data_IF_650218743440
#
_entry.id   IF_650218743440
#
_cell.length_a   1.000
_cell.length_b   1.000
_cell.length_c   1.000
_cell.angle_alpha   90.00
_cell.angle_beta   90.00
_cell.angle_gamma   90.00
#
_symmetry.space_group_name_H-M   'P 1'
#
loop_
_entity.id
_entity.type
_entity.pdbx_description
1 polymer ?
#
# COMPACT_ATOMS: atom_id res chain seq x y z
N UNK A 1 -6.49 -3.66 -0.21
CA UNK A 1 -6.95 -4.16 1.20
C UNK A 1 -8.16 -5.55 1.59
N UNK A 2 -7.96 -6.19 2.50
CA UNK A 2 -9.23 -7.62 2.75
C UNK A 2 -9.71 -6.59 3.44
N UNK A 3 -11.11 -6.99 2.96
CA UNK A 3 -12.27 -6.26 3.85
C UNK A 3 -13.48 -6.68 2.84
N UNK A 4 -13.49 -7.65 1.98
CA UNK A 4 -15.08 -8.34 1.59
C UNK A 4 -14.30 -9.81 1.27
N UNK A 5 -15.10 -10.81 1.78
CA UNK A 5 -14.76 -12.03 1.57
C UNK A 5 -14.15 -12.73 0.32
N UNK A 6 -14.50 -11.86 -0.69
CA UNK A 6 -13.89 -12.06 -2.19
C UNK A 6 -12.91 -12.24 -2.30
N UNK A 7 -11.96 -10.86 -1.16
CA UNK A 7 -10.98 -10.63 -1.44
C UNK A 7 -9.82 -11.41 -0.98
N UNK A 8 -8.67 -11.52 -2.13
CA UNK A 8 -7.63 -12.76 -2.07
C UNK A 8 -6.29 -11.85 -0.99
N UNK A 9 -5.31 -12.82 -0.77
CA UNK A 9 -4.53 -12.39 -0.27
C UNK A 9 -3.91 -12.20 -1.61
N UNK A 10 -1.87 -11.61 -2.01
CA UNK A 10 -1.31 -12.03 -2.89
C UNK A 10 -0.25 -12.33 -2.40
N UNK A 11 0.68 -12.41 -3.30
CA UNK A 11 2.52 -12.68 -3.20
C UNK A 11 2.81 -11.49 -2.09
N UNK A 12 2.85 -10.81 -2.43
CA UNK A 12 2.98 -9.20 -1.73
C UNK A 12 2.22 -8.75 -0.22
N UNK A 13 1.35 -9.40 0.20
CA UNK A 13 1.00 -9.76 1.34
C UNK A 13 1.53 -10.55 2.51
N UNK A 14 2.14 -10.26 3.38
CA UNK A 14 3.14 -10.42 4.10
C UNK A 14 2.67 -10.52 5.64
N UNK A 15 1.85 -9.92 5.76
CA UNK A 15 0.74 -10.17 6.96
C UNK A 15 -0.70 -9.29 6.59
N UNK A 16 -1.73 -9.75 8.01
CA UNK A 16 -2.94 -9.36 8.04
C UNK A 16 -2.96 -8.82 9.26
N UNK A 17 -3.50 -8.03 9.62
CA UNK A 17 -3.71 -7.21 10.95
C UNK A 17 -5.17 -6.82 10.78
N UNK A 18 -5.73 -7.71 12.20
CA UNK A 18 -7.32 -7.11 11.85
C UNK A 18 -7.28 -6.03 13.23
N UNK A 19 -8.05 -4.79 12.78
CA UNK A 19 -8.25 -3.73 13.36
C UNK A 19 -9.70 -3.30 14.04
N UNK A 20 -10.39 -2.58 14.66
CA UNK A 20 -11.47 -2.44 14.64
C UNK A 20 -11.97 -0.87 13.47
N UNK A 21 -13.00 -0.68 13.32
CA UNK A 21 -13.10 0.36 12.02
C UNK A 21 -13.32 1.47 12.81
N UNK A 22 -13.05 1.68 13.51
CA UNK A 22 -12.81 3.18 14.33
C UNK A 22 -12.10 3.35 14.46
N UNK A 23 -10.58 2.45 14.33
CA UNK A 23 -9.20 2.53 14.60
C UNK A 23 -8.38 3.43 13.75
N UNK A 24 -7.65 4.82 14.12
CA UNK A 24 -6.86 5.40 13.30
C UNK A 24 -6.06 5.24 11.87
N UNK A 25 -5.64 3.97 12.30
CA UNK A 25 -4.78 3.08 11.20
C UNK A 25 -5.89 2.82 10.22
N UNK A 26 -7.01 2.41 10.58
CA UNK A 26 -7.84 2.02 9.71
C UNK A 26 -8.89 2.79 8.84
N UNK A 27 -8.92 3.93 9.71
CA UNK A 27 -9.60 5.24 9.27
C UNK A 27 -8.80 5.82 8.10
N UNK A 28 -7.59 5.90 8.11
CA UNK A 28 -6.74 6.79 6.64
C UNK A 28 -6.86 5.54 5.80
N UNK A 29 -6.85 4.22 6.29
CA UNK A 29 -7.00 3.04 4.88
C UNK A 29 -7.98 3.91 3.84
N UNK A 30 -9.22 3.97 4.79
CA UNK A 30 -10.55 3.15 4.16
C UNK A 30 -11.46 4.60 3.94
N UNK A 31 -10.96 5.79 4.31
CA UNK A 31 -11.46 7.05 4.17
C UNK A 31 -11.54 7.24 2.46
N UNK A 32 -12.53 8.00 1.98
CA UNK A 32 -12.47 8.23 0.42
C UNK A 32 -11.67 9.19 -0.44
N UNK A 33 -10.66 9.53 -1.39
CA UNK A 33 -9.90 10.97 -1.39
C UNK A 33 -10.97 11.81 -1.53
N UNK A 34 -12.25 11.81 -1.35
CA UNK A 34 -12.91 13.20 -1.79
C UNK A 34 -13.10 13.33 0.12
N UNK A 35 -13.09 12.88 0.55
CA UNK A 35 -13.54 13.32 2.24
C UNK A 35 -11.94 13.35 2.81
N UNK A 36 -10.91 13.01 1.97
CA UNK A 36 -9.51 13.67 2.18
C UNK A 36 -9.03 14.75 2.13
N UNK A 37 -10.06 15.23 1.21
CA UNK A 37 -9.54 16.32 0.33
C UNK A 37 -10.70 17.48 0.67
N UNK A 38 -11.83 17.35 0.91
CA UNK A 38 -12.89 18.22 1.44
C UNK A 38 -12.61 18.54 3.21
N UNK A 39 -11.86 17.28 3.84
CA UNK A 39 -11.08 17.79 4.82
C UNK A 39 -10.05 18.53 4.78
N UNK A 40 -8.97 18.48 4.01
CA UNK A 40 -7.73 19.40 3.92
C UNK A 40 -8.11 20.35 3.57
N UNK A 41 -9.36 21.01 2.93
CA UNK A 41 -9.43 22.12 2.44
C UNK A 41 -10.00 23.30 3.67
N UNK A 42 -10.39 22.43 4.59
CA UNK A 42 -10.95 23.06 6.10
C UNK A 42 -10.33 22.86 7.09
N UNK A 43 -9.32 22.03 7.07
CA UNK A 43 -8.56 22.09 8.33
C UNK A 43 -7.05 22.35 8.48
N UNK A 44 -6.65 22.09 7.20
CA UNK A 44 -5.01 22.29 6.90
C UNK A 44 -4.69 23.59 7.28
N UNK A 45 -3.90 23.97 8.31
CA UNK A 45 -3.20 25.25 8.48
C UNK A 45 -1.83 25.63 7.86
N UNK A 46 -1.48 24.69 6.98
CA UNK A 46 0.20 24.27 6.26
C UNK A 46 1.49 24.95 7.20
N UNK A 47 1.72 24.45 8.63
CA UNK A 47 2.35 24.51 9.92
C UNK A 47 3.47 23.39 9.45
N UNK A 48 4.08 23.09 7.98
CA UNK A 48 4.91 22.44 7.73
C UNK A 48 5.54 20.87 8.68
N UNK A 49 4.54 20.75 9.63
CA UNK A 49 5.21 19.35 11.05
C UNK A 49 5.33 18.66 9.66
N UNK A 50 4.10 18.00 8.73
CA UNK A 50 4.05 17.00 8.48
C UNK A 50 5.81 17.42 7.03
N UNK A 51 6.18 17.85 6.71
CA UNK A 51 7.74 18.32 6.08
C UNK A 51 8.60 17.95 7.31
N UNK A 52 8.93 18.63 8.39
CA UNK A 52 9.98 18.22 9.71
C UNK A 52 10.03 17.11 9.50
N UNK A 53 8.87 16.25 9.78
CA UNK A 53 8.96 14.44 10.15
C UNK A 53 9.15 13.75 8.98
N UNK A 54 9.41 14.52 7.66
CA UNK A 54 9.31 13.38 6.66
C UNK A 54 10.44 12.90 6.52
N UNK A 55 10.71 11.66 6.60
CA UNK A 55 12.39 10.78 6.39
C UNK A 55 12.41 10.73 5.22
N UNK A 56 12.00 11.11 4.39
CA UNK A 56 12.51 11.52 2.54
C UNK A 56 13.06 12.79 2.48
N UNK A 57 12.47 13.87 3.07
CA UNK A 57 12.82 15.01 2.94
C UNK A 57 14.16 15.27 4.12
N UNK A 58 14.40 14.70 5.07
CA UNK A 58 15.60 14.60 5.87
C UNK A 58 16.40 13.83 5.39
N UNK A 59 16.17 13.06 4.72
CA UNK A 59 17.44 12.57 3.50
C UNK A 59 17.83 13.43 2.48
N UNK A 60 17.26 14.51 2.34
CA UNK A 60 17.47 15.46 1.52
C UNK A 60 16.54 15.46 -0.14
N UNK A 61 15.78 15.21 -0.10
CA UNK A 61 14.95 14.69 -1.14
C UNK A 61 13.84 15.89 -1.47
N UNK A 62 13.66 16.33 -2.53
CA UNK A 62 12.42 17.27 -2.78
C UNK A 62 11.23 17.23 -2.83
N UNK A 63 11.15 16.76 -1.82
CA UNK A 63 9.84 16.24 -1.00
C UNK A 63 9.29 17.13 0.12
N UNK A 64 8.50 17.83 -0.18
CA UNK A 64 7.86 18.85 0.81
C UNK A 64 5.97 18.30 1.01
N UNK A 65 6.13 17.63 2.15
CA UNK A 65 4.35 17.36 2.15
C UNK A 65 3.43 18.58 2.47
N UNK A 66 3.89 19.54 3.11
CA UNK A 66 3.14 20.95 3.01
C UNK A 66 2.40 21.22 1.87
N UNK A 67 3.40 21.38 0.84
CA UNK A 67 2.83 21.77 -0.73
C UNK A 67 2.13 20.73 -1.30
N UNK A 68 2.23 20.11 -1.33
CA UNK A 68 1.30 19.12 -1.60
C UNK A 68 -0.19 18.96 -1.18
N UNK A 69 -0.11 19.27 0.46
CA UNK A 69 -1.32 19.88 0.73
C UNK A 69 -1.72 21.34 0.14
N UNK A 70 -1.20 22.14 -0.16
CA UNK A 70 -1.74 23.34 -0.50
C UNK A 70 -2.05 23.38 -1.87
N UNK A 71 -0.78 22.38 -2.74
CA UNK A 71 -1.58 22.12 -4.16
C UNK A 71 -2.87 21.39 -4.35
N UNK A 72 -3.30 20.73 -3.60
CA UNK A 72 -4.30 19.89 -3.22
C UNK A 72 -5.34 20.84 -3.24
N UNK A 73 -5.51 21.90 -2.09
CA UNK A 73 -5.82 22.56 -1.94
C UNK A 73 -6.73 24.04 -2.61
N UNK A 74 -5.59 24.32 -3.30
CA UNK A 74 -5.74 25.35 -4.49
C UNK A 74 -5.90 25.04 -5.40
N UNK A 75 -6.08 24.13 -5.98
CA UNK A 75 -5.98 23.41 -7.43
C UNK A 75 -4.53 23.57 -8.42
N UNK A 76 -3.72 23.95 -7.69
CA UNK A 76 -2.31 23.99 -8.47
C UNK A 76 -2.06 22.93 -9.33
N UNK A 77 -1.46 22.97 -10.25
CA UNK A 77 -1.03 22.43 -11.68
C UNK A 77 -0.25 20.73 -10.98
N UNK A 78 -1.06 19.74 -11.50
CA UNK A 78 -0.27 18.35 -11.55
C UNK A 78 0.62 18.20 -12.22
N UNK A 79 1.16 18.95 -13.08
CA UNK A 79 2.42 18.68 -13.99
C UNK A 79 3.69 19.55 -12.79
N UNK A 80 3.28 20.47 -11.95
CA UNK A 80 4.58 21.30 -11.38
C UNK A 80 5.28 20.60 -10.63
N UNK A 81 6.17 20.97 -10.15
CA UNK A 81 7.44 20.35 -9.47
C UNK A 81 7.35 19.65 -8.42
N UNK A 82 6.38 20.04 -7.54
CA UNK A 82 5.57 19.97 -5.94
C UNK A 82 4.75 18.51 -6.49
N UNK A 83 3.85 18.38 -7.61
CA UNK A 83 2.93 17.08 -7.85
C UNK A 83 4.31 16.22 -8.25
N UNK A 84 5.22 16.44 -9.21
CA UNK A 84 5.83 15.53 -9.53
C UNK A 84 6.85 15.10 -8.24
N UNK A 85 7.08 15.59 -6.94
CA UNK A 85 7.62 15.13 -5.83
C UNK A 85 7.08 13.44 -5.48
N UNK A 86 5.53 13.85 -6.02
CA UNK A 86 5.35 12.10 -5.66
C UNK A 86 5.89 10.69 -5.84
N UNK A 87 7.08 11.39 -6.74
CA UNK A 87 7.45 9.76 -7.27
C UNK A 87 8.24 9.69 -5.95
N UNK A 88 8.90 10.91 -5.44
CA UNK A 88 9.69 10.53 -3.89
C UNK A 88 9.74 10.21 -2.90
N UNK A 89 7.83 9.83 -2.70
CA UNK A 89 7.87 9.55 -1.41
C UNK A 89 7.72 8.05 -1.19
N UNK A 90 8.38 7.54 0.03
CA UNK A 90 8.67 6.18 -0.15
C UNK A 90 6.98 5.30 0.87
N UNK A 91 6.13 6.23 0.43
CA UNK A 91 4.67 6.05 1.30
C UNK A 91 4.68 5.57 2.89
N UNK A 92 5.51 5.94 3.91
CA UNK A 92 5.73 5.32 4.83
C UNK A 92 4.67 6.27 6.01
N UNK A 93 4.01 7.06 5.39
CA UNK A 93 2.83 7.57 6.28
C UNK A 93 3.00 8.35 7.41
N UNK A 94 4.39 8.63 8.17
CA UNK A 94 4.79 9.72 8.93
C UNK A 94 3.93 10.95 9.24
N UNK A 95 3.64 11.04 7.40
CA UNK A 95 3.08 12.86 7.53
C UNK A 95 1.82 12.79 8.28
N UNK A 96 1.17 11.52 8.13
CA UNK A 96 -0.56 11.21 7.88
C UNK A 96 -0.72 10.87 9.15
N UNK A 97 -0.09 9.86 9.50
CA UNK A 97 -0.41 9.19 11.38
C UNK A 97 0.12 9.35 12.27
N UNK A 98 1.39 10.62 12.11
CA UNK A 98 2.42 10.90 13.36
C UNK A 98 2.42 12.32 13.10
N UNK A 99 2.54 13.01 11.91
CA UNK A 99 3.19 14.27 12.17
C UNK A 99 1.93 15.41 12.07
N UNK A 100 0.88 15.24 11.51
CA UNK A 100 -0.12 16.59 11.23
C UNK A 100 -0.92 16.51 12.55
N UNK A 101 -0.87 17.36 12.86
CA UNK A 101 -1.76 18.28 14.08
C UNK A 101 -3.26 18.01 14.07
N UNK A 102 -3.60 18.34 12.77
CA UNK A 102 -5.09 18.26 12.51
C UNK A 102 -5.25 17.04 11.67
N UNK A 103 -5.05 15.67 11.65
CA UNK A 103 -5.16 14.42 11.12
C UNK A 103 -4.96 14.38 9.74
N UNK A 104 -4.52 15.36 8.90
CA UNK A 104 -4.80 15.14 7.58
C UNK A 104 -3.55 13.91 6.93
N UNK A 105 -4.07 13.48 5.50
CA UNK A 105 -3.40 12.28 5.05
C UNK A 105 -2.18 13.05 3.76
N UNK A 106 -1.32 13.10 4.16
CA UNK A 106 -1.20 13.64 2.78
C UNK A 106 0.20 12.55 2.31
N UNK A 107 0.02 11.76 2.61
CA UNK A 107 0.51 10.22 2.37
C UNK A 107 -0.63 9.78 1.30
N UNK A 108 -1.74 10.04 1.55
CA UNK A 108 -2.84 9.58 0.18
C UNK A 108 -3.27 10.66 -0.75
N UNK A 109 -2.85 11.95 -0.36
CA UNK A 109 -2.64 13.19 -1.50
C UNK A 109 -1.22 12.42 -2.42
N UNK A 110 0.30 12.12 -1.65
CA UNK A 110 0.77 11.67 -2.34
C UNK A 110 0.72 10.22 -3.31
N UNK A 111 0.15 9.34 -3.22
CA UNK A 111 -0.10 8.30 -3.63
C UNK A 111 -1.49 8.37 -5.05
N UNK A 112 -2.18 9.59 -4.47
CA UNK A 112 -3.06 10.29 -5.63
C UNK A 112 -2.48 10.56 -6.86
N UNK A 113 -1.88 11.63 -6.84
CA UNK A 113 -0.42 12.83 -7.37
C UNK A 113 -0.08 11.59 -8.52
N UNK A 114 0.83 10.87 -7.81
CA UNK A 114 1.42 9.80 -8.08
C UNK A 114 0.69 8.60 -9.18
N UNK A 115 -0.65 8.40 -8.98
CA UNK A 115 -1.34 7.31 -10.04
C UNK A 115 -1.85 8.26 -11.02
N UNK A 116 -1.91 9.91 -11.20
CA UNK A 116 -2.29 10.48 -12.02
C UNK A 116 -1.01 11.07 -13.03
N UNK A 117 0.35 10.84 -12.62
CA UNK A 117 1.05 11.36 -12.90
C UNK A 117 1.84 10.31 -14.20
N UNK A 118 1.76 10.90 -15.31
CA UNK A 118 2.19 9.47 -16.37
C UNK A 118 3.94 9.48 -16.72
N UNK A 119 4.40 10.73 -15.99
CA UNK A 119 5.93 10.61 -16.17
C UNK A 119 6.52 11.37 -14.95
N UNK A 120 7.60 10.55 -14.49
CA UNK A 120 8.66 11.13 -13.69
C UNK A 120 9.54 11.89 -14.84
N UNK A 121 9.96 13.05 -14.36
CA UNK A 121 10.82 13.92 -14.57
C UNK A 121 11.29 14.84 -13.80
N UNK A 122 11.85 14.18 -12.34
CA UNK A 122 12.71 14.58 -11.45
C UNK A 122 14.07 14.55 -11.86
N UNK A 123 14.94 15.56 -11.77
CA UNK A 123 16.47 15.49 -12.36
C UNK A 123 16.92 14.57 -11.02
N UNK A 124 17.70 13.59 -11.53
CA UNK A 124 18.65 13.21 -10.38
C UNK A 124 19.81 14.17 -9.76
N UNK A 125 19.92 14.21 -8.08
CA UNK A 125 20.84 15.34 -7.90
C UNK A 125 21.59 15.17 -6.34
N UNK A 126 22.38 15.19 -6.33
CA UNK A 126 23.23 14.93 -4.67
C UNK A 126 22.43 15.59 -3.82
N UNK A 127 21.83 14.69 -2.91
CA UNK A 127 21.54 15.06 -1.68
C UNK A 127 21.97 14.99 -0.55
N UNK A 128 22.29 16.06 0.21
CA UNK A 128 22.34 15.55 1.72
C UNK A 128 21.09 15.73 2.50
N UNK A 129 21.64 14.43 3.78
CA UNK A 129 21.10 14.39 5.01
C UNK A 129 20.78 15.10 5.56
N UNK A 130 19.66 16.06 6.57
CA UNK A 130 19.61 16.61 7.68
C UNK A 130 20.78 16.24 9.11
N UNK A 131 21.20 17.52 9.20
CA UNK A 131 22.34 17.16 10.20
C UNK A 131 21.61 16.61 11.46
N UNK A 132 20.57 17.20 11.64
CA UNK A 132 19.64 16.98 13.12
C UNK A 132 18.31 15.75 12.49
N UNK A 133 18.69 14.71 11.52
CA UNK A 133 17.93 13.60 10.84
C UNK A 133 17.72 12.80 12.14
N UNK A 134 18.79 12.30 12.83
CA UNK A 134 18.38 11.45 14.33
C UNK A 134 18.00 11.80 14.95
N UNK A 135 17.86 13.52 15.60
CA UNK A 135 17.03 13.85 16.78
C UNK A 135 15.50 14.49 16.23
N UNK A 136 14.98 13.75 14.63
CA UNK A 136 13.99 13.97 14.08
C UNK A 136 13.27 12.79 14.32
N UNK A 137 13.73 11.38 14.77
CA UNK A 137 13.16 10.30 14.88
C UNK A 137 12.00 9.91 15.16
N UNK A 138 11.20 9.14 14.93
CA UNK A 138 9.78 8.84 15.59
C UNK A 138 10.03 7.89 17.06
N UNK A 139 10.09 8.28 18.23
CA UNK A 139 9.34 7.41 19.11
C UNK A 139 8.50 6.06 18.88
N UNK A 140 8.84 5.51 18.78
CA UNK A 140 7.67 3.95 18.81
C UNK A 140 6.88 4.03 19.75
N UNK A 141 6.66 4.44 20.91
CA UNK A 141 6.20 4.32 21.90
C UNK A 141 5.07 5.21 21.82
N UNK A 142 4.93 6.24 21.36
CA UNK A 142 4.11 7.62 21.13
C UNK A 142 3.16 6.69 19.55
N UNK A 143 4.02 6.36 18.58
CA UNK A 143 3.16 6.31 17.21
C UNK A 143 2.47 5.01 17.86
N UNK A 144 2.38 4.13 18.43
CA UNK A 144 1.69 3.03 19.01
C UNK A 144 0.59 3.74 19.36
N UNK A 145 0.64 4.71 20.38
CA UNK A 145 -0.56 4.97 21.17
C UNK A 145 -1.45 5.66 20.42
N UNK A 146 -1.05 6.43 19.30
CA UNK A 146 -1.65 7.25 18.32
C UNK A 146 -2.15 6.26 17.56
N UNK A 147 -1.67 5.29 16.94
CA UNK A 147 -2.40 4.05 16.13
C UNK A 147 -3.20 3.76 16.76
N UNK A 148 -3.26 3.48 18.26
CA UNK A 148 -4.31 2.74 19.09
C UNK A 148 -4.34 1.47 19.05
N UNK A 149 -3.12 1.34 19.24
CA UNK A 149 -2.77 -0.19 19.45
C UNK A 149 -1.94 -0.70 20.30
N UNK A 150 -2.05 -0.08 21.60
CA UNK A 150 -0.49 -0.02 22.31
C UNK A 150 -1.54 -1.54 23.17
N UNK A 151 -2.75 -1.49 22.89
CA UNK A 151 -2.90 -3.02 24.49
C UNK A 151 -3.52 -4.34 23.81
N UNK A 152 -2.82 -4.23 21.91
CA UNK A 152 -2.56 -5.40 21.00
C UNK A 152 -1.08 -5.71 21.15
N UNK A 153 -0.67 -4.45 20.85
CA UNK A 153 1.05 -4.46 21.11
C UNK A 153 1.80 -5.49 21.90
N UNK A 154 1.38 -7.06 21.81
CA UNK A 154 1.22 -8.19 23.29
C UNK A 154 2.47 -8.86 21.69
N UNK A 155 3.28 -9.57 22.77
CA UNK A 155 3.84 -10.82 21.87
C UNK A 155 2.80 -11.92 21.15
N UNK A 156 2.04 -11.82 19.90
CA UNK A 156 1.74 -13.05 19.53
C UNK A 156 2.11 -14.52 19.63
N UNK A 157 1.36 -14.91 20.12
CA UNK A 157 1.18 -16.80 20.17
C UNK A 157 1.24 -17.02 18.79
N UNK A 158 1.84 -18.50 18.52
CA UNK A 158 1.82 -19.38 17.28
C UNK A 158 1.27 -19.93 17.47
N UNK A 159 -0.31 -20.14 17.00
CA UNK A 159 -1.26 -21.29 16.87
C UNK A 159 -1.12 -22.10 15.89
N UNK A 160 -0.49 -22.23 15.15
CA UNK A 160 -0.13 -23.22 13.94
C UNK A 160 -0.71 -22.58 12.81
N UNK A 161 -1.61 -23.42 11.39
CA UNK A 161 -1.40 -23.40 10.60
C UNK A 161 -2.97 -23.28 10.55
N UNK A 162 -3.58 -22.56 10.06
CA UNK A 162 -5.05 -21.76 9.85
C UNK A 162 -5.33 -22.99 8.60
N UNK A 163 -6.28 -24.28 8.34
CA UNK A 163 -6.54 -24.67 7.63
C UNK A 163 -8.07 -23.78 7.10
N UNK A 164 -7.53 -23.68 5.51
CA UNK A 164 -8.37 -23.45 4.33
C UNK A 164 -8.80 -24.47 3.73
N UNK A 165 -10.10 -25.17 3.39
CA UNK A 165 -10.40 -25.94 2.99
C UNK A 165 -10.38 -25.84 0.97
N UNK A 166 -10.85 -24.33 0.81
CA UNK A 166 -11.10 -23.86 -0.48
C UNK A 166 -12.62 -23.72 -0.02
N UNK A 167 -13.26 -23.42 -1.90
CA UNK A 167 -12.03 -22.86 -3.04
C UNK A 167 -11.29 -21.45 -3.38
N UNK A 168 -10.34 -21.94 -3.86
CA UNK A 168 -8.69 -21.03 -3.52
C UNK A 168 -9.47 -20.37 -4.81
N UNK A 169 -9.44 -19.07 -4.44
CA UNK A 169 -9.39 -17.50 -5.69
C UNK A 169 -7.93 -17.40 -5.93
N UNK A 170 -7.14 -17.38 -7.33
CA UNK A 170 -6.31 -17.25 -7.21
C UNK A 170 -5.86 -15.66 -8.21
N UNK A 171 -5.06 -15.02 -7.54
CA UNK A 171 -5.32 -13.24 -8.73
C UNK A 171 -4.10 -14.13 -9.48
N UNK A 172 -3.99 -13.69 -11.28
CA UNK A 172 -3.19 -13.71 -11.81
C UNK A 172 -1.94 -12.49 -12.07
N UNK A 173 -2.80 -11.65 -11.12
CA UNK A 173 -2.06 -9.99 -11.06
C UNK A 173 -1.54 -10.27 -9.96
N UNK A 174 -0.32 -10.34 -9.14
CA UNK A 174 0.23 -10.76 -7.50
C UNK A 174 1.23 -9.90 -7.32
N UNK A 175 1.76 -9.37 -7.90
CA UNK A 175 2.88 -8.23 -7.73
C UNK A 175 2.82 -7.13 -8.79
N UNK A 176 4.28 -6.12 -9.05
CA UNK A 176 4.42 -5.30 -9.60
C UNK A 176 4.19 -5.47 -11.09
N UNK A 177 5.15 -6.68 -11.37
CA UNK A 177 5.37 -7.20 -12.28
C UNK A 177 3.88 -7.44 -13.27
N UNK A 178 4.24 -7.65 -14.85
CA UNK A 178 2.99 -8.40 -15.54
C UNK A 178 2.02 -9.44 -14.50
N UNK A 179 0.61 -9.01 -15.47
CA UNK A 179 -0.14 -10.90 -15.15
C UNK A 179 0.53 -11.79 -15.82
N UNK A 180 0.32 -13.17 -14.84
CA UNK A 180 0.41 -14.80 -15.76
C UNK A 180 -0.56 -14.89 -16.87
N UNK A 181 -0.47 -15.66 -17.52
CA UNK A 181 -1.75 -16.00 -18.41
C UNK A 181 -1.58 -18.00 -17.96
N UNK A 182 -2.57 -18.15 -17.86
CA UNK A 182 -2.93 -19.21 -17.38
C UNK A 182 -2.59 -20.30 -18.49
N UNK A 183 -2.13 -21.41 -17.87
CA UNK A 183 -1.46 -22.61 -18.29
C UNK A 183 -2.24 -23.91 -18.67
N UNK A 184 -3.37 -23.49 -17.61
CA UNK A 184 -4.47 -24.93 -17.36
C UNK A 184 -5.56 -24.64 -18.02
N UNK A 185 -6.39 -25.44 -18.05
CA UNK A 185 -7.84 -25.40 -18.78
C UNK A 185 -8.87 -25.73 -17.54
N UNK A 186 -10.28 -25.67 -18.18
CA UNK A 186 -11.23 -25.62 -16.72
C UNK A 186 -11.29 -26.96 -16.71
N UNK A 187 -11.88 -27.81 -15.93
CA UNK A 187 -11.58 -29.23 -15.24
C UNK A 187 -10.68 -29.87 -15.33
N UNK A 188 -9.49 -29.40 -15.38
CA UNK A 188 -8.19 -30.19 -15.23
C UNK A 188 -8.06 -29.87 -13.21
N UNK A 189 -6.98 -31.56 -13.17
CA UNK A 189 -7.21 -31.84 -11.62
C UNK A 189 -5.84 -31.30 -11.64
N UNK A 190 -5.18 -30.71 -10.71
CA UNK A 190 -3.86 -30.06 -10.30
C UNK A 190 -3.36 -30.30 -8.90
N UNK A 191 -1.84 -30.30 -8.98
CA UNK A 191 -1.58 -30.73 -7.97
C UNK A 191 -1.00 -29.46 -6.50
N UNK A 192 -0.76 -29.76 -5.61
CA UNK A 192 -0.18 -28.67 -4.64
C UNK A 192 1.16 -28.39 -5.39
N UNK A 193 1.59 -27.00 -5.45
CA UNK A 193 2.89 -26.48 -5.86
C UNK A 193 2.63 -26.75 -7.62
N UNK A 194 1.68 -27.02 -8.40
CA UNK A 194 1.92 -27.20 -9.99
C UNK A 194 1.82 -25.33 -10.69
N UNK A 195 2.09 -25.03 -11.58
CA UNK A 195 2.42 -24.13 -12.79
C UNK A 195 0.37 -24.15 -12.88
N UNK A 196 -0.13 -23.01 -12.66
CA UNK A 196 -1.10 -22.39 -12.84
C UNK A 196 -1.14 -21.85 -13.82
N UNK A 197 0.01 -20.74 -14.02
CA UNK A 197 -0.22 -19.37 -14.66
C UNK A 197 1.14 -19.20 -15.01
N UNK A 198 1.76 -18.56 -16.48
CA UNK A 198 2.99 -18.16 -16.90
C UNK A 198 3.20 -16.70 -17.33
N UNK A 199 4.40 -16.11 -17.18
CA UNK A 199 4.31 -14.75 -17.71
C UNK A 199 5.47 -15.34 -19.16
N UNK A 200 5.31 -14.42 -19.87
CA UNK A 200 6.65 -14.00 -20.82
C UNK A 200 8.45 -13.90 -20.42
N UNK A 201 8.97 -14.88 -20.56
CA UNK A 201 10.19 -14.40 -20.36
C UNK A 201 10.97 -13.00 -20.28
N UNK A 202 10.63 -12.18 -21.68
CA UNK A 202 10.69 -10.94 -21.29
C UNK A 202 9.93 -9.79 -20.65
N UNK A 203 9.06 -10.07 -19.88
CA UNK A 203 7.93 -9.65 -18.88
C UNK A 203 9.05 -9.68 -17.39
N UNK A 204 8.75 -8.41 -16.91
CA UNK A 204 9.04 -9.31 -14.91
C UNK A 204 8.02 -9.39 -14.68
N UNK A 205 8.07 -10.46 -14.10
CA UNK A 205 6.81 -11.33 -13.44
C UNK A 205 7.25 -12.90 -12.64
N UNK A 206 6.44 -13.41 -12.56
CA UNK A 206 6.57 -14.57 -11.44
C UNK A 206 5.43 -15.53 -12.07
N UNK A 207 5.98 -16.67 -12.53
CA UNK A 207 4.85 -18.17 -12.57
C UNK A 207 4.03 -18.13 -11.01
N UNK A 208 2.79 -18.16 -11.34
CA UNK A 208 1.34 -19.28 -10.25
C UNK A 208 1.07 -19.81 -10.08
N UNK A 209 1.21 -20.26 -8.73
CA UNK A 209 1.00 -21.91 -8.62
C UNK A 209 -0.02 -22.15 -7.56
N UNK A 210 -0.44 -23.52 -7.76
CA UNK A 210 -1.75 -24.21 -6.96
C UNK A 210 -1.12 -24.13 -5.53
N UNK A 211 -1.87 -23.48 -4.51
CA UNK A 211 -1.50 -23.47 -3.29
C UNK A 211 -2.16 -25.19 -2.75
N UNK A 212 -3.05 -25.94 -3.19
CA UNK A 212 -3.63 -26.65 -3.18
C UNK A 212 -3.52 -28.06 -4.53
N UNK A 213 -4.19 -29.19 -3.86
CA UNK A 213 -4.58 -30.05 -5.03
C UNK A 213 -6.00 -29.26 -5.49
N UNK A 214 -6.47 -30.19 -6.32
CA UNK A 214 -8.29 -29.86 -6.60
C UNK A 214 -8.25 -29.85 -8.45
N UNK A 215 -9.23 -29.46 -8.53
CA UNK A 215 -9.99 -29.66 -9.59
C UNK A 215 -9.92 -27.88 -10.41
N UNK A 216 -9.64 -27.36 -11.52
CA UNK A 216 -9.69 -25.96 -11.75
C UNK A 216 -11.20 -25.98 -12.23
N UNK A 217 -11.72 -24.65 -11.47
CA UNK A 217 -13.44 -24.56 -11.44
C UNK A 217 -13.58 -23.46 -12.56
N UNK A 218 -12.63 -22.52 -12.50
CA UNK A 218 -13.01 -21.30 -13.84
C UNK A 218 -11.53 -20.61 -13.39
N UNK A 219 -11.62 -19.71 -15.15
CA UNK A 219 -10.46 -19.31 -15.22
C UNK A 219 -10.83 -17.91 -15.86
N UNK A 220 -10.00 -17.10 -15.39
CA UNK A 220 -10.61 -15.61 -15.85
C UNK A 220 -9.21 -14.64 -16.30
N UNK A 221 -9.18 -14.05 -17.19
CA UNK A 221 -7.92 -12.84 -17.26
C UNK A 221 -7.74 -12.74 -15.75
N UNK A 222 -8.02 -12.54 -15.11
CA UNK A 222 -7.73 -12.34 -13.29
C UNK A 222 -7.67 -12.58 -12.55
N UNK A 223 -8.31 -13.88 -12.71
CA UNK A 223 -7.93 -14.70 -11.71
C UNK A 223 -8.34 -16.81 -11.61
N UNK A 224 -8.19 -17.24 -11.61
CA UNK A 224 -7.86 -18.84 -11.43
C UNK A 224 -9.02 -18.98 -10.05
N UNK A 225 -10.01 -20.28 -10.21
CA UNK A 225 -10.72 -20.92 -9.00
C UNK A 225 -10.19 -22.14 -8.82
N UNK A 226 -9.17 -22.78 -7.75
CA UNK A 226 -9.22 -24.34 -7.73
C UNK A 226 -10.34 -24.62 -6.40
N UNK A 227 -11.06 -26.01 -6.45
CA UNK A 227 -12.14 -26.63 -5.92
C UNK A 227 -11.23 -27.17 -4.75
N UNK A 228 -11.69 -27.50 -3.13
CA UNK A 228 -11.80 -27.92 -2.54
C UNK A 228 -11.16 -29.53 -2.63
N UNK A 229 -10.18 -30.09 -2.30
CA UNK A 229 -9.59 -31.66 -1.93
C UNK A 229 -11.12 -32.44 -1.65
N UNK A 230 -11.57 -33.32 -2.67
CA UNK A 230 -12.76 -34.10 -1.84
C UNK A 230 -11.98 -35.31 -0.96
#
# INVERSE_FOLDING_TARGET
HIRNPEDTVTKTTGALVFLEEGNPAVHEKVASFQSVTRFSKSACCQCTECTVLCPRFNLGHDIEPHMIMRTLNYGLDANSSVAQAAYLCCQCGVCSMFACPFGLSPKRVYADFRARLKEFNIPAREHAADPFNDAKKLPSKRLKARLNILDIDVKAEFIGTLPYPGPYKIRMKQHIGAPATPVVKIGDRVRAGQVLATVKTEELGTPVHSPAAGDVLEITEEFITIGSES
#
